data_IF_417534396498
#
_entry.id   IF_417534396498
#
_cell.length_a   1.000
_cell.length_b   1.000
_cell.length_c   1.000
_cell.angle_alpha   90.00
_cell.angle_beta   90.00
_cell.angle_gamma   90.00
#
_symmetry.space_group_name_H-M   'P 1'
#
loop_
_entity.id
_entity.type
_entity.pdbx_description
1 polymer ?
#
# COMPACT_ATOMS: atom_id res chain seq x y z
N UNK A 1 13.46 1.04 7.84
CA UNK A 1 13.19 1.87 6.94
C UNK A 1 12.42 2.66 7.23
N UNK A 2 13.01 4.31 7.18
CA UNK A 2 12.40 5.44 7.45
C UNK A 2 10.79 5.47 7.03
N UNK A 3 10.66 6.54 7.32
CA UNK A 3 8.93 7.29 7.06
C UNK A 3 9.02 7.43 5.54
N UNK A 4 9.79 8.41 5.38
CA UNK A 4 9.98 9.01 4.14
C UNK A 4 10.06 8.30 2.86
N UNK A 5 10.81 7.12 3.45
CA UNK A 5 11.19 6.20 2.29
C UNK A 5 9.89 5.42 2.02
N UNK A 6 9.56 4.74 3.11
CA UNK A 6 8.08 4.15 3.08
C UNK A 6 7.24 5.08 1.75
N UNK A 7 6.93 6.04 2.35
CA UNK A 7 6.28 6.91 1.72
C UNK A 7 6.58 7.09 0.19
N UNK A 8 7.91 7.18 0.08
CA UNK A 8 8.16 7.39 -1.82
C UNK A 8 8.03 5.99 -2.08
N UNK A 9 8.28 4.80 -1.51
CA UNK A 9 7.91 3.54 -2.52
C UNK A 9 6.54 3.61 -2.71
N UNK A 10 5.37 3.70 -1.83
CA UNK A 10 3.99 3.82 -1.90
C UNK A 10 3.83 4.67 -2.97
N UNK A 11 3.80 5.73 -2.95
CA UNK A 11 3.42 7.08 -3.90
C UNK A 11 4.06 6.79 -5.39
N UNK A 12 5.38 6.23 -5.28
CA UNK A 12 5.70 5.73 -6.81
C UNK A 12 4.95 4.31 -7.69
N UNK A 13 4.95 3.60 -6.52
CA UNK A 13 4.01 1.97 -7.02
C UNK A 13 2.53 2.70 -7.19
N UNK A 14 2.02 3.39 -6.50
CA UNK A 14 0.70 3.96 -7.24
C UNK A 14 0.68 4.84 -8.49
N UNK A 15 1.78 5.53 -8.35
CA UNK A 15 1.79 6.64 -9.27
C UNK A 15 2.02 5.91 -10.90
N UNK A 16 2.41 4.50 -10.89
CA UNK A 16 2.36 3.27 -12.06
C UNK A 16 0.98 3.25 -11.87
N UNK A 17 -0.55 3.55 -11.42
CA UNK A 17 -1.13 2.97 -11.92
C UNK A 17 -2.42 3.79 -12.27
N UNK A 18 -2.22 5.19 -11.26
CA UNK A 18 -3.35 6.44 -11.26
C UNK A 18 -2.31 7.43 -11.36
N UNK A 19 -2.83 8.27 -12.14
CA UNK A 19 -2.06 9.60 -12.59
C UNK A 19 -2.28 10.50 -11.60
N UNK A 20 -3.86 10.95 -11.09
CA UNK A 20 -4.12 12.13 -10.20
C UNK A 20 -5.29 11.61 -9.06
N UNK A 21 -4.24 11.82 -7.55
CA UNK A 21 -4.99 11.35 -6.75
C UNK A 21 -4.02 12.29 -5.48
N UNK A 22 -4.53 12.51 -4.88
CA UNK A 22 -4.32 13.09 -3.41
C UNK A 22 -3.64 11.80 -2.55
N UNK A 23 -2.68 12.22 -1.11
CA UNK A 23 -2.62 11.39 -0.21
C UNK A 23 -3.43 10.45 0.31
N UNK A 24 -4.87 11.45 0.63
CA UNK A 24 -6.55 10.77 1.84
C UNK A 24 -7.27 10.62 0.56
N UNK A 25 -6.95 10.49 -0.85
CA UNK A 25 -8.12 9.63 -1.78
C UNK A 25 -8.17 8.50 -1.59
N UNK A 26 -9.18 7.81 -1.45
CA UNK A 26 -9.58 6.59 -1.41
C UNK A 26 -9.88 5.65 -2.54
N UNK A 27 -8.58 5.12 -2.83
CA UNK A 27 -8.15 4.87 -4.08
C UNK A 27 -9.23 3.70 -4.86
N UNK A 28 -9.75 3.27 -4.30
CA UNK A 28 -11.17 1.98 -4.40
C UNK A 28 -12.41 2.75 -5.34
N UNK A 29 -12.44 4.06 -5.00
CA UNK A 29 -13.49 5.04 -5.63
C UNK A 29 -13.22 5.26 -7.02
N UNK A 30 -12.10 5.69 -7.09
CA UNK A 30 -11.51 6.33 -8.62
C UNK A 30 -10.79 5.41 -9.26
N UNK A 31 -9.97 4.17 -9.02
CA UNK A 31 -9.29 3.11 -9.77
C UNK A 31 -10.05 2.04 -9.99
N UNK A 32 -9.75 1.17 -11.14
CA UNK A 32 -10.35 0.21 -11.43
C UNK A 32 -9.78 -1.03 -10.71
N UNK A 33 -10.64 -1.57 -10.18
CA UNK A 33 -10.17 -2.96 -9.12
C UNK A 33 -8.61 -3.91 -9.06
N UNK A 34 -8.54 -3.69 -10.74
CA UNK A 34 -7.19 -4.37 -11.60
C UNK A 34 -6.37 -3.78 -11.07
N UNK A 35 -6.20 -2.20 -11.72
CA UNK A 35 -5.24 -1.57 -10.93
C UNK A 35 -4.47 -1.54 -9.38
N UNK A 36 -5.57 -1.84 -8.58
CA UNK A 36 -5.91 -2.08 -7.13
C UNK A 36 -5.06 -3.66 -6.79
N UNK A 37 -5.38 -4.33 -7.72
CA UNK A 37 -4.68 -5.58 -7.38
C UNK A 37 -3.19 -6.08 -7.92
N UNK A 38 -3.34 -4.42 -8.90
CA UNK A 38 -1.15 -4.58 -9.44
C UNK A 38 -0.50 -4.00 -8.54
N UNK A 39 -1.41 -2.86 -7.85
CA UNK A 39 -0.77 -1.73 -6.66
C UNK A 39 -0.11 -2.61 -5.72
N UNK A 40 -1.48 -3.61 -5.21
CA UNK A 40 -0.71 -4.49 -3.78
C UNK A 40 -0.18 -5.56 -4.02
N UNK A 41 0.15 -5.99 -5.48
CA UNK A 41 0.90 -7.01 -5.78
C UNK A 41 2.20 -6.58 -5.82
N UNK A 42 2.26 -5.52 -6.14
CA UNK A 42 4.09 -4.49 -6.13
C UNK A 42 4.11 -4.50 -5.01
N UNK A 43 3.07 -3.55 -4.39
CA UNK A 43 3.69 -3.36 -2.66
C UNK A 43 3.83 -4.53 -1.86
N UNK A 44 3.59 -5.73 -1.68
CA UNK A 44 3.56 -6.98 -1.32
C UNK A 44 5.45 -7.60 -1.71
N UNK A 45 5.19 -7.54 -2.76
CA UNK A 45 7.18 -7.80 -3.58
C UNK A 45 7.94 -7.03 -3.24
N UNK A 46 7.75 -5.49 -3.72
CA UNK A 46 8.82 -4.30 -3.23
C UNK A 46 8.99 -4.44 -1.78
N UNK A 47 8.10 -4.84 -0.93
CA UNK A 47 8.78 -4.54 0.99
C UNK A 47 8.49 -5.94 1.47
N UNK A 48 8.35 -6.78 0.47
CA UNK A 48 9.06 -8.00 0.96
C UNK A 48 7.89 -8.69 2.26
N UNK A 49 6.89 -7.82 1.81
CA UNK A 49 5.39 -8.57 3.17
C UNK A 49 4.01 -9.50 2.45
N UNK A 50 3.46 -10.29 3.29
CA UNK A 50 2.51 -11.06 2.77
C UNK A 50 0.90 -9.76 2.75
N UNK A 51 -0.08 -9.55 1.84
CA UNK A 51 -1.16 -9.38 1.93
C UNK A 51 -1.92 -10.13 2.34
N UNK A 52 -3.01 -10.05 3.94
CA UNK A 52 -3.56 -11.34 3.66
C UNK A 52 -4.70 -10.46 4.26
N UNK A 53 -6.21 -11.52 4.38
CA UNK A 53 -7.48 -10.65 5.16
C UNK A 53 -7.26 -9.97 6.34
N UNK A 54 -6.02 -9.64 7.58
CA UNK A 54 -6.09 -8.82 8.51
C UNK A 54 -5.59 -7.86 7.61
N UNK A 55 -4.87 -7.57 6.79
CA UNK A 55 -3.97 -6.57 6.15
C UNK A 55 -5.35 -5.35 5.64
N UNK A 56 -5.67 -6.43 4.73
CA UNK A 56 -7.36 -6.01 3.64
C UNK A 56 -8.27 -5.30 4.89
N UNK A 57 -8.59 -5.69 5.53
CA UNK A 57 -9.18 -4.92 6.59
C UNK A 57 -9.04 -4.01 7.44
N UNK A 58 -8.06 -4.21 7.26
CA UNK A 58 -7.47 -2.84 8.23
C UNK A 58 -7.00 -1.33 7.02
N UNK A 59 -6.68 -1.64 6.19
CA UNK A 59 -6.71 -1.01 4.59
C UNK A 59 -7.87 -0.48 4.23
N UNK A 60 -8.79 -0.70 4.98
CA UNK A 60 -10.61 0.13 4.52
C UNK A 60 -10.89 1.63 3.90
N UNK A 61 -9.33 2.24 3.99
CA UNK A 61 -9.64 2.99 3.25
C UNK A 61 -8.18 2.91 2.43
N UNK A 62 -8.00 2.45 1.23
CA UNK A 62 -7.08 2.45 0.32
C UNK A 62 -6.51 4.02 -0.36
N UNK A 63 -5.75 4.71 0.37
CA UNK A 63 -4.93 6.13 0.68
C UNK A 63 -3.82 5.33 0.77
N UNK A 64 -2.65 6.43 -0.19
CA UNK A 64 -1.36 6.61 0.63
C UNK A 64 -1.45 6.67 2.35
N UNK A 65 -1.64 7.73 2.51
CA UNK A 65 -2.12 7.50 3.93
C UNK A 65 -1.99 6.72 4.88
N UNK A 66 -2.67 6.16 4.50
CA UNK A 66 -3.27 4.75 4.91
C UNK A 66 -2.99 3.70 5.30
N UNK A 67 -1.60 3.44 3.87
CA UNK A 67 -0.52 2.57 3.18
C UNK A 67 0.51 2.95 4.67
N UNK A 68 0.51 3.85 4.30
CA UNK A 68 1.94 4.38 5.56
C UNK A 68 1.54 4.33 6.67
N UNK A 69 0.46 3.79 7.27
CA UNK A 69 0.46 3.72 8.64
C UNK A 69 0.20 2.00 8.71
N UNK A 70 -0.06 0.96 7.99
CA UNK A 70 -0.56 0.35 8.04
C UNK A 70 0.36 -0.88 8.13
N UNK A 71 1.19 -0.58 6.51
CA UNK A 71 2.28 -1.49 5.62
C UNK A 71 3.37 -1.55 6.96
N UNK A 72 3.72 -0.68 7.92
CA UNK A 72 5.02 -1.02 9.02
C UNK A 72 4.74 -1.98 9.94
N UNK A 73 3.77 -2.22 10.67
CA UNK A 73 2.90 -3.28 11.29
C UNK A 73 2.95 -4.52 11.00
N UNK A 74 3.34 -4.85 9.17
CA UNK A 74 3.49 -6.22 8.69
C UNK A 74 4.85 -6.62 8.62
N UNK A 75 5.92 -5.51 8.18
CA UNK A 75 6.99 -5.44 7.82
C UNK A 75 7.51 -6.08 9.09
N UNK A 76 7.54 -5.76 10.11
CA UNK A 76 8.14 -6.13 11.27
C UNK A 76 7.79 -7.49 12.16
N UNK A 77 7.09 -8.45 11.54
CA UNK A 77 6.32 -9.23 11.56
C UNK A 77 7.10 -10.61 10.64
N UNK A 78 7.30 -10.38 9.67
CA UNK A 78 8.71 -11.41 8.89
C UNK A 78 10.17 -11.62 9.98
N UNK A 79 10.40 -10.19 10.36
CA UNK A 79 11.75 -10.64 11.15
C UNK A 79 11.85 -11.53 11.63
N UNK A 80 10.79 -11.76 12.65
CA UNK A 80 11.08 -13.08 13.63
C UNK A 80 10.16 -14.57 13.63
N UNK A 81 10.46 -15.53 12.49
CA UNK A 81 10.23 -16.67 12.08
C UNK A 81 11.25 -17.10 11.31
#
# INVERSE_FOLDING_TARGET
MDQNHLYKIIRETVSLYIEEYDDDTNLLGITPVRNIIYILSDLEKGLSFVIDDFFINEVKQFSIDNLCKVIPKYLFQTANN
#
